data_IF_390393112847
#
_entry.id   IF_390393112847
#
_cell.length_a   1.000
_cell.length_b   1.000
_cell.length_c   1.000
_cell.angle_alpha   90.00
_cell.angle_beta   90.00
_cell.angle_gamma   90.00
#
_symmetry.space_group_name_H-M   'P 1'
#
loop_
_entity.id
_entity.type
_entity.pdbx_description
1 polymer ?
#
# COMPACT_ATOMS: atom_id res chain seq x y z
N UNK A 1 -15.61 23.17 -12.46
CA UNK A 1 -15.11 21.84 -12.37
C UNK A 1 -15.51 21.03 -11.17
N UNK A 2 -16.17 20.13 -11.41
CA UNK A 2 -16.89 19.35 -10.66
C UNK A 2 -16.15 18.51 -9.53
N UNK A 3 -16.06 17.91 -8.29
CA UNK A 3 -15.33 17.11 -7.30
C UNK A 3 -14.45 15.93 -7.94
N UNK A 4 -15.42 15.37 -8.62
CA UNK A 4 -15.14 13.86 -9.65
C UNK A 4 -13.79 14.73 -10.94
N UNK A 5 -13.98 15.36 -11.66
CA UNK A 5 -12.98 16.03 -12.40
C UNK A 5 -11.74 16.37 -11.44
N UNK A 6 -11.90 16.98 -10.54
CA UNK A 6 -10.78 17.47 -10.14
C UNK A 6 -9.59 16.09 -9.69
N UNK A 7 -10.35 15.39 -8.72
CA UNK A 7 -10.05 14.06 -7.92
C UNK A 7 -9.38 13.11 -9.85
N UNK A 8 -9.78 13.10 -10.70
CA UNK A 8 -9.13 12.09 -11.87
C UNK A 8 -8.01 12.66 -12.39
N UNK A 9 -8.13 14.68 -12.58
CA UNK A 9 -6.91 15.25 -12.98
C UNK A 9 -5.73 14.94 -11.84
N UNK A 10 -5.73 14.95 -10.31
CA UNK A 10 -5.26 14.54 -9.53
C UNK A 10 -4.47 13.33 -9.25
N UNK A 11 -5.05 12.14 -9.74
CA UNK A 11 -4.90 10.35 -9.95
C UNK A 11 -3.58 11.06 -11.04
N UNK A 12 -4.29 11.48 -12.02
CA UNK A 12 -3.43 11.40 -13.73
C UNK A 12 -2.03 12.08 -13.19
N UNK A 13 -2.22 13.45 -12.83
CA UNK A 13 -0.49 13.96 -12.47
C UNK A 13 0.20 13.04 -11.60
N UNK A 14 -0.34 12.40 -10.95
CA UNK A 14 0.76 11.36 -9.73
C UNK A 14 0.99 9.96 -10.59
N UNK A 15 -0.29 9.79 -11.91
CA UNK A 15 0.71 8.23 -12.62
C UNK A 15 1.68 9.01 -13.53
N UNK A 16 1.95 10.26 -14.15
CA UNK A 16 2.46 10.53 -15.05
C UNK A 16 3.43 11.56 -14.26
N UNK A 17 3.62 12.00 -12.88
CA UNK A 17 4.77 12.61 -12.40
C UNK A 17 4.74 12.42 -11.14
N UNK A 18 5.30 11.35 -11.06
CA UNK A 18 5.08 10.78 -8.99
C UNK A 18 6.22 11.70 -8.35
N UNK A 19 5.29 12.23 -7.05
CA UNK A 19 6.10 12.88 -6.39
C UNK A 19 6.57 12.28 -5.64
N UNK A 20 7.84 12.10 -4.85
CA UNK A 20 9.01 11.75 -3.95
C UNK A 20 9.18 10.49 -3.91
N UNK A 21 9.61 10.32 -5.58
CA UNK A 21 10.02 8.90 -5.48
C UNK A 21 11.59 8.77 -5.05
N UNK A 22 11.92 7.82 -4.52
CA UNK A 22 13.45 7.63 -4.29
C UNK A 22 13.97 7.22 -3.44
N UNK A 23 15.44 7.16 -3.00
CA UNK A 23 15.63 6.93 -1.62
C UNK A 23 15.94 8.47 -0.57
N UNK A 24 16.00 7.83 1.29
CA UNK A 24 16.51 9.07 1.87
C UNK A 24 17.61 8.61 2.70
N UNK A 25 19.02 8.42 2.63
CA UNK A 25 20.21 8.17 2.93
C UNK A 25 20.29 7.76 4.64
N UNK A 26 19.63 8.70 5.53
CA UNK A 26 19.69 9.32 6.39
C UNK A 26 18.47 9.06 7.41
N UNK A 27 17.75 7.96 6.60
CA UNK A 27 16.14 8.26 7.37
C UNK A 27 16.09 8.01 8.95
N UNK A 28 14.86 8.05 9.66
CA UNK A 28 14.78 8.01 10.89
C UNK A 28 14.03 6.53 10.98
N UNK A 29 13.32 6.58 9.94
CA UNK A 29 12.34 5.41 9.63
C UNK A 29 12.59 4.90 8.10
N UNK A 30 12.49 3.71 8.02
CA UNK A 30 12.88 2.96 6.72
C UNK A 30 11.34 1.46 7.05
N UNK A 31 10.49 1.16 6.16
CA UNK A 31 9.67 0.52 6.43
C UNK A 31 9.47 -0.48 5.01
N UNK A 32 9.36 -1.55 5.00
CA UNK A 32 9.20 -2.13 4.16
C UNK A 32 7.21 -3.07 4.28
N UNK A 33 6.54 -2.77 2.98
CA UNK A 33 4.97 -3.55 2.92
C UNK A 33 5.45 -4.64 1.62
N UNK A 34 5.32 -5.87 1.79
CA UNK A 34 5.61 -6.77 0.66
C UNK A 34 4.08 -7.29 0.76
N UNK A 35 4.04 -8.15 -0.13
CA UNK A 35 3.26 -8.78 -0.43
C UNK A 35 3.64 -10.77 -1.09
N UNK A 36 3.75 -11.19 -0.32
CA UNK A 36 4.71 -12.23 0.10
C UNK A 36 4.27 -13.75 -1.34
N UNK A 37 2.74 -13.16 -1.46
CA UNK A 37 2.18 -14.15 -2.94
C UNK A 37 2.83 -13.43 -4.35
N UNK A 38 2.88 -12.49 -4.54
CA UNK A 38 3.40 -11.71 -5.73
C UNK A 38 5.41 -11.15 -5.28
N UNK A 39 5.72 -11.19 -4.27
CA UNK A 39 7.03 -10.88 -4.31
C UNK A 39 7.40 -9.14 -4.47
N UNK A 40 5.93 -8.49 -4.81
CA UNK A 40 5.58 -7.04 -4.33
C UNK A 40 6.57 -6.77 -3.75
N UNK A 41 7.00 -5.41 -3.76
CA UNK A 41 7.24 -4.81 -2.28
C UNK A 41 7.26 -3.09 -2.69
N UNK A 42 7.00 -2.06 -1.35
CA UNK A 42 7.23 -0.70 -0.89
C UNK A 42 7.87 -0.53 -0.20
N UNK A 43 8.98 0.69 -0.37
CA UNK A 43 9.73 0.74 0.80
C UNK A 43 9.28 2.03 0.94
N UNK A 44 9.05 2.88 2.07
CA UNK A 44 9.06 4.08 2.61
C UNK A 44 9.73 4.60 3.71
N UNK A 45 10.84 5.68 3.33
CA UNK A 45 11.47 6.41 4.13
C UNK A 45 10.90 7.32 4.87
N UNK A 46 11.37 7.94 5.99
CA UNK A 46 10.94 8.75 6.30
C UNK A 46 11.98 9.50 7.64
N UNK A 47 11.84 10.75 7.14
CA UNK A 47 12.96 11.83 7.91
C UNK A 47 11.84 12.30 8.84
N UNK A 48 11.78 12.70 10.21
CA UNK A 48 11.04 13.60 11.13
C UNK A 48 11.65 13.97 12.64
N UNK A 49 10.94 15.04 12.78
CA UNK A 49 11.52 15.19 14.08
C UNK A 49 10.39 14.77 15.43
N UNK A 50 10.94 15.55 16.39
CA UNK A 50 9.63 14.85 17.67
C UNK A 50 8.16 14.75 17.26
N UNK A 51 7.78 15.88 15.97
CA UNK A 51 6.47 15.45 15.99
C UNK A 51 5.97 16.41 14.55
N UNK A 52 7.08 15.97 13.88
CA UNK A 52 6.74 16.40 11.87
C UNK A 52 7.54 15.75 11.60
N UNK A 53 6.85 15.01 9.84
CA UNK A 53 7.37 14.31 9.11
C UNK A 53 7.91 15.84 8.03
N UNK A 54 9.62 15.68 8.00
CA UNK A 54 10.33 16.91 7.78
C UNK A 54 10.70 16.30 6.17
N UNK A 55 10.59 14.89 5.17
CA UNK A 55 10.62 14.38 4.68
C UNK A 55 10.45 12.91 4.63
N UNK A 56 9.78 12.36 3.23
CA UNK A 56 8.97 10.81 3.08
C UNK A 56 9.06 11.01 1.84
N UNK A 57 9.69 9.86 1.24
CA UNK A 57 10.14 9.08 0.05
C UNK A 57 9.57 7.85 -0.17
N UNK A 58 9.76 6.89 -0.81
CA UNK A 58 9.36 5.65 -1.29
C UNK A 58 9.86 5.54 -2.80
N UNK A 59 9.99 3.73 -2.83
CA UNK A 59 10.68 2.68 -3.40
C UNK A 59 9.76 1.87 -3.72
N UNK A 60 9.97 1.41 -5.17
CA UNK A 60 8.73 0.18 -5.21
C UNK A 60 9.20 -0.43 -6.60
N UNK A 61 9.25 -2.06 -6.57
CA UNK A 61 9.36 -3.02 -7.57
C UNK A 61 7.76 -3.56 -7.97
N UNK A 62 6.69 -2.60 -7.88
CA UNK A 62 5.55 -3.15 -8.05
C UNK A 62 4.62 -2.46 -9.18
N UNK A 63 3.44 -2.50 -9.30
CA UNK A 63 2.58 -1.72 -10.16
C UNK A 63 2.50 -0.36 -10.33
N UNK A 64 2.10 0.45 -11.27
CA UNK A 64 2.02 1.79 -11.68
C UNK A 64 0.62 2.09 -10.80
N UNK A 65 -0.28 1.57 -10.21
CA UNK A 65 -0.90 1.79 -9.42
C UNK A 65 -0.29 1.92 -8.10
N UNK A 66 0.65 1.33 -7.50
CA UNK A 66 1.39 1.16 -6.29
C UNK A 66 2.47 2.79 -6.47
N UNK A 67 2.93 3.05 -7.64
CA UNK A 67 3.81 3.94 -7.89
C UNK A 67 2.70 5.37 -7.76
N UNK A 68 1.47 5.09 -8.41
CA UNK A 68 0.26 6.44 -8.19
C UNK A 68 0.14 6.78 -6.80
N UNK A 69 0.12 5.73 -5.97
CA UNK A 69 -0.89 5.28 -4.70
C UNK A 69 0.50 5.98 -3.60
N UNK A 70 1.97 5.46 -3.72
CA UNK A 70 2.79 6.11 -3.00
C UNK A 70 3.31 7.25 -3.28
N UNK A 71 3.19 7.86 -4.45
CA UNK A 71 3.23 9.43 -4.40
C UNK A 71 1.92 9.63 -3.59
N UNK A 72 0.82 9.89 -4.56
CA UNK A 72 -0.20 10.58 -3.47
C UNK A 72 -0.18 10.37 -1.83
N UNK A 73 0.43 8.96 -0.73
CA UNK A 73 0.59 9.16 0.16
C UNK A 73 1.46 10.24 0.33
N UNK A 74 2.78 9.81 -0.11
CA UNK A 74 3.91 10.81 0.54
C UNK A 74 3.96 12.66 0.25
N UNK A 75 3.08 12.65 -1.03
CA UNK A 75 2.89 14.23 -0.98
C UNK A 75 1.74 14.28 0.15
N UNK A 76 0.74 13.66 0.63
CA UNK A 76 -0.80 14.60 1.42
C UNK A 76 0.44 13.74 3.18
N UNK A 77 1.53 13.13 3.22
CA UNK A 77 1.76 13.27 4.72
C UNK A 77 3.10 14.35 4.69
N UNK A 78 3.88 13.98 3.85
CA UNK A 78 4.79 15.53 3.86
C UNK A 78 4.76 16.67 4.32
N UNK A 79 5.74 16.95 5.63
CA UNK A 79 5.55 18.74 6.35
C UNK A 79 4.31 18.02 7.28
N UNK A 80 3.30 16.88 7.58
CA UNK A 80 2.28 16.99 8.62
C UNK A 80 2.43 16.35 9.68
N UNK A 81 2.43 16.84 11.06
CA UNK A 81 2.62 16.19 12.02
C UNK A 81 2.18 14.49 11.85
N UNK A 82 2.83 13.87 13.09
CA UNK A 82 3.08 12.88 13.43
C UNK A 82 1.58 12.29 13.60
N UNK A 83 1.23 12.61 14.39
CA UNK A 83 -0.46 12.54 14.56
C UNK A 83 -1.39 12.63 13.80
N UNK A 84 -1.18 13.31 12.68
CA UNK A 84 -2.42 13.75 11.96
C UNK A 84 -1.44 13.08 10.60
N UNK A 85 -0.79 11.97 10.27
CA UNK A 85 -0.36 11.31 9.71
C UNK A 85 -0.98 10.31 9.77
N UNK A 86 -1.05 9.58 11.03
CA UNK A 86 -1.25 8.53 11.62
C UNK A 86 -2.83 8.54 11.41
N UNK A 87 -3.36 9.55 11.66
CA UNK A 87 -4.67 9.58 11.91
C UNK A 87 -5.11 9.63 10.31
N UNK A 88 -4.68 10.04 9.35
CA UNK A 88 -5.11 10.29 7.96
C UNK A 88 -4.35 8.20 7.52
N UNK A 89 -3.37 7.69 8.00
CA UNK A 89 -3.48 6.33 7.34
C UNK A 89 -4.28 5.67 8.07
N UNK A 90 -4.64 6.05 9.44
CA UNK A 90 -5.81 4.70 10.05
C UNK A 90 -7.12 5.19 9.52
N UNK A 91 -7.54 6.50 8.65
CA UNK A 91 -8.74 6.61 8.45
C UNK A 91 -8.69 5.76 6.99
N UNK A 92 -7.65 5.53 5.84
CA UNK A 92 -7.14 4.84 4.64
C UNK A 92 -7.48 3.52 4.97
N UNK A 93 -6.62 2.71 5.93
CA UNK A 93 -6.78 1.67 5.96
C UNK A 93 -8.35 1.03 6.68
N UNK A 94 -9.08 1.92 7.26
CA UNK A 94 -10.10 1.49 7.74
C UNK A 94 -11.43 1.54 5.82
N UNK A 95 -11.12 2.80 5.11
CA UNK A 95 -11.83 2.80 3.28
C UNK A 95 -11.25 1.67 2.75
N UNK A 96 -10.38 1.11 3.13
CA UNK A 96 -9.15 0.34 2.19
C UNK A 96 -10.36 -1.07 2.92
N UNK A 97 -10.41 -1.46 3.88
CA UNK A 97 -10.65 -2.75 4.72
C UNK A 97 -12.47 -2.84 4.35
N UNK A 98 -12.65 -1.69 4.09
CA UNK A 98 -14.46 -1.46 3.72
C UNK A 98 -14.04 -1.53 1.73
N UNK A 99 -12.95 -1.02 0.97
CA UNK A 99 -13.22 -1.33 -0.11
C UNK A 99 -13.40 -3.06 -0.59
N UNK A 100 -12.23 -3.67 0.25
CA UNK A 100 -12.38 -4.98 -0.07
C UNK A 100 -13.74 -5.71 -0.03
N UNK A 101 -14.80 -5.45 1.40
CA UNK A 101 -16.06 -5.73 1.66
C UNK A 101 -16.91 -5.77 0.69
N UNK A 102 -16.81 -4.72 -0.45
CA UNK A 102 -17.66 -4.15 -1.35
C UNK A 102 -17.20 -4.77 -2.26
N UNK A 103 -16.22 -5.24 -2.84
CA UNK A 103 -16.45 -6.76 -4.07
C UNK A 103 -17.20 -7.25 -3.95
N UNK A 104 -18.14 -7.36 -5.41
CA UNK A 104 -19.05 -8.52 -6.30
C UNK A 104 -18.73 -9.76 -5.68
N UNK A 105 -19.20 -10.98 -5.19
CA UNK A 105 -18.98 -11.99 -5.94
C UNK A 105 -19.27 -12.43 -6.62
N UNK A 106 -18.46 -13.22 -7.38
CA UNK A 106 -17.78 -13.82 -8.23
C UNK A 106 -18.82 -14.25 -9.02
N UNK A 107 -19.10 -13.88 -10.30
CA UNK A 107 -20.09 -14.97 -11.11
C UNK A 107 -19.55 -16.37 -11.44
N UNK A 108 -20.76 -17.70 -11.37
CA UNK A 108 -20.53 -18.98 -11.37
C UNK A 108 -21.20 -19.42 -12.67
N UNK A 109 -20.60 -19.93 -13.58
CA UNK A 109 -21.00 -20.21 -14.74
C UNK A 109 -21.39 -21.91 -14.88
N UNK A 110 -22.10 -22.53 -14.87
CA UNK A 110 -21.66 -24.07 -14.58
C UNK A 110 -21.88 -24.27 -16.43
N UNK A 111 -21.92 -23.50 -17.05
CA UNK A 111 -21.50 -23.86 -18.32
C UNK A 111 -20.22 -24.03 -18.76
N UNK A 112 -19.50 -23.60 -18.53
CA UNK A 112 -17.89 -24.37 -18.84
C UNK A 112 -17.00 -25.20 -18.01
N UNK A 113 -15.92 -25.90 -17.91
CA UNK A 113 -15.00 -26.66 -17.76
C UNK A 113 -14.83 -26.01 -16.21
N UNK A 114 -14.55 -27.01 -15.36
CA UNK A 114 -14.68 -26.96 -13.74
C UNK A 114 -13.81 -25.51 -13.05
N UNK A 115 -12.71 -25.94 -13.73
CA UNK A 115 -11.35 -24.59 -13.75
C UNK A 115 -11.67 -22.90 -14.10
N UNK A 116 -12.63 -23.18 -15.03
CA UNK A 116 -13.09 -21.67 -15.58
C UNK A 116 -14.82 -21.16 -15.01
N UNK A 117 -15.21 -22.06 -14.81
CA UNK A 117 -16.56 -22.07 -13.80
C UNK A 117 -16.32 -20.41 -13.22
N UNK A 118 -15.59 -19.84 -12.19
CA UNK A 118 -15.66 -19.14 -11.26
C UNK A 118 -15.20 -17.83 -11.90
N UNK A 119 -15.51 -16.59 -11.90
CA UNK A 119 -15.00 -15.30 -12.47
C UNK A 119 -13.95 -15.16 -11.56
N UNK A 120 -12.51 -14.71 -11.90
CA UNK A 120 -11.62 -14.10 -11.64
C UNK A 120 -11.89 -12.54 -11.12
N UNK A 121 -11.26 -12.61 -9.80
CA UNK A 121 -12.30 -11.07 -9.43
C UNK A 121 -10.80 -10.70 -8.46
N UNK A 122 -10.07 -9.72 -9.55
CA UNK A 122 -8.92 -9.15 -8.92
C UNK A 122 -8.56 -8.36 -7.62
N UNK A 123 -7.73 -8.39 -7.22
CA UNK A 123 -7.78 -6.98 -5.41
C UNK A 123 -6.81 -6.75 -5.84
N UNK A 124 -5.62 -6.33 -7.20
CA UNK A 124 -4.60 -6.07 -7.57
C UNK A 124 -4.33 -4.42 -7.26
N UNK A 125 -5.29 -3.82 -7.13
CA UNK A 125 -5.89 -2.37 -6.83
C UNK A 125 -5.88 -1.90 -5.21
N UNK A 126 -5.93 -2.98 -4.36
CA UNK A 126 -6.58 -2.66 -3.17
C UNK A 126 -5.55 -3.25 -2.54
N UNK A 127 -4.40 -4.78 -2.88
CA UNK A 127 -3.38 -5.28 -2.44
C UNK A 127 -2.42 -3.89 -2.45
N UNK A 128 -2.13 -3.50 -3.51
CA UNK A 128 -1.25 -2.25 -3.63
C UNK A 128 -1.47 -0.76 -3.20
N UNK A 129 -2.88 -0.47 -2.60
CA UNK A 129 -2.75 -0.02 -1.33
C UNK A 129 -2.63 -0.46 -0.27
N UNK A 130 -2.40 -1.51 0.17
CA UNK A 130 -2.56 -1.87 1.06
C UNK A 130 -0.62 -2.62 1.69
N UNK A 131 0.08 -2.76 0.68
CA UNK A 131 1.45 -2.74 0.46
C UNK A 131 2.07 -0.94 1.06
N UNK A 132 1.10 -0.29 0.20
CA UNK A 132 1.92 1.12 0.45
C UNK A 132 1.49 1.94 2.11
N UNK A 133 0.06 1.58 2.46
CA UNK A 133 -0.33 2.11 3.98
C UNK A 133 0.85 0.83 5.03
N UNK A 134 0.59 -0.73 4.73
CA UNK A 134 1.81 -1.48 5.55
C UNK A 134 3.49 -0.87 5.58
N UNK A 135 3.97 -0.45 4.25
CA UNK A 135 4.95 0.18 4.27
C UNK A 135 5.07 1.37 5.43
N UNK A 136 4.56 2.21 5.43
CA UNK A 136 4.65 3.23 6.11
C UNK A 136 4.11 2.86 8.12
N UNK A 137 3.51 1.98 8.23
CA UNK A 137 3.06 1.69 9.41
C UNK A 137 4.67 1.15 9.61
N UNK A 138 5.40 -0.07 8.84
CA UNK A 138 7.07 -0.66 9.00
C UNK A 138 7.69 0.61 9.07
N UNK A 139 7.86 1.73 8.24
CA UNK A 139 8.65 3.10 8.27
C UNK A 139 8.40 3.60 10.13
N UNK A 140 6.88 4.11 10.27
CA UNK A 140 7.09 4.31 11.69
C UNK A 140 7.04 3.69 13.08
N UNK A 141 6.85 2.30 12.76
CA UNK A 141 7.77 0.87 14.14
C UNK A 141 8.59 0.75 13.79
N UNK A 142 9.91 1.67 12.43
CA UNK A 142 11.15 1.21 12.58
C UNK A 142 12.20 2.15 13.19
N UNK A 143 11.20 3.33 12.98
CA UNK A 143 11.74 4.43 13.80
C UNK A 143 11.93 4.72 14.93
N UNK A 144 10.10 4.16 15.59
CA UNK A 144 10.12 4.05 17.03
C UNK A 144 11.50 3.00 17.53
N UNK A 145 11.51 1.81 17.15
CA UNK A 145 12.13 0.80 17.15
C UNK A 145 14.14 1.60 17.66
N UNK A 146 14.06 2.18 16.61
CA UNK A 146 15.57 2.70 16.55
C UNK A 146 15.69 4.01 17.71
N UNK A 147 14.58 4.20 18.06
CA UNK A 147 14.72 5.24 19.34
C UNK A 147 14.40 4.10 20.42
N UNK A 148 14.39 3.22 20.38
CA UNK A 148 14.48 2.46 21.67
C UNK A 148 16.01 1.62 21.80
N UNK A 149 16.77 1.92 20.51
CA UNK A 149 18.27 1.68 20.91
C UNK A 149 18.24 0.20 20.17
N UNK A 150 17.26 -0.37 19.16
CA UNK A 150 17.39 -1.60 18.15
C UNK A 150 17.74 -0.87 16.89
N UNK A 151 18.80 -1.31 16.81
CA UNK A 151 20.08 -1.37 15.45
C UNK A 151 19.60 -2.34 14.28
N UNK A 152 18.02 -1.68 13.71
CA UNK A 152 18.08 -2.38 12.21
C UNK A 152 18.17 -1.66 10.80
N UNK A 153 18.31 -2.47 9.77
CA UNK A 153 18.52 -1.54 8.52
C UNK A 153 17.16 -0.70 8.12
N UNK A 154 15.88 -2.08 8.54
CA UNK A 154 14.60 -1.39 7.79
C UNK A 154 14.17 -2.68 8.87
N UNK A 155 12.34 -2.47 8.57
CA UNK A 155 11.68 -2.72 9.58
C UNK A 155 10.56 -4.09 8.38
N UNK A 156 10.30 -4.93 8.01
CA UNK A 156 9.50 -5.22 6.64
C UNK A 156 7.92 -5.49 7.65
N UNK A 157 6.83 -5.44 7.06
CA UNK A 157 5.66 -6.58 7.49
C UNK A 157 5.31 -6.58 5.68
N UNK A 158 4.59 -8.25 6.05
CA UNK A 158 3.56 -8.50 5.11
C UNK A 158 2.32 -7.63 5.11
N UNK A 159 1.46 -7.72 4.14
CA UNK A 159 0.36 -7.31 3.66
C UNK A 159 -0.46 -8.52 4.16
N UNK A 160 -1.22 -8.59 4.54
CA UNK A 160 -2.50 -9.46 4.91
C UNK A 160 -3.73 -9.55 3.88
N UNK A 161 -3.47 -10.97 3.11
CA UNK A 161 -4.73 -10.83 1.91
C UNK A 161 -6.21 -11.47 2.75
N UNK A 162 -7.38 -10.80 2.46
CA UNK A 162 -8.38 -11.12 2.83
C UNK A 162 -8.80 -11.62 1.65
N UNK A 163 -9.48 -12.62 1.48
CA UNK A 163 -10.20 -13.52 0.63
C UNK A 163 -11.81 -13.14 0.78
N UNK A 164 -12.31 -12.87 0.43
CA UNK A 164 -13.75 -12.09 1.09
C UNK A 164 -14.94 -13.27 0.65
N UNK A 165 -14.14 -14.75 0.10
CA UNK A 165 -15.19 -15.26 -0.74
C UNK A 165 -14.98 -17.08 -0.28
N UNK A 166 -13.20 -16.75 0.37
CA UNK A 166 -12.40 -18.10 0.92
C UNK A 166 -12.35 -18.06 2.54
N UNK A 167 -12.71 -18.56 3.31
CA UNK A 167 -11.94 -19.14 4.81
C UNK A 167 -11.06 -19.44 5.13
N UNK A 168 -9.91 -19.94 3.86
CA UNK A 168 -8.77 -20.57 3.64
C UNK A 168 -7.80 -18.97 3.57
N UNK A 169 -6.76 -19.11 3.61
CA UNK A 169 -5.66 -18.35 2.47
C UNK A 169 -5.47 -18.50 1.43
N UNK A 170 -6.08 -17.63 0.45
CA UNK A 170 -5.77 -17.59 -0.96
C UNK A 170 -4.25 -17.79 -1.58
N UNK A 171 -4.43 -19.16 -1.51
CA UNK A 171 -3.07 -19.18 -2.21
C UNK A 171 -3.32 -18.94 -3.98
N UNK A 172 -2.73 -18.12 -4.74
CA UNK A 172 -2.39 -18.13 -5.98
C UNK A 172 -1.58 -19.21 -6.75
N UNK A 173 -2.28 -20.44 -6.59
CA UNK A 173 -1.90 -21.31 -7.57
C UNK A 173 -1.08 -20.99 -8.98
N UNK A 174 -0.17 -20.62 -8.81
CA UNK A 174 0.50 -20.37 -10.74
C UNK A 174 0.24 -21.39 -11.12
N UNK A 175 -0.68 -20.86 -12.39
CA UNK A 175 -1.18 -21.75 -13.50
C UNK A 175 0.09 -21.71 -14.43
N UNK A 176 0.30 -23.02 -14.00
CA UNK A 176 1.50 -23.93 -15.08
C UNK A 176 0.92 -23.60 -16.88
N UNK A 177 2.48 -23.00 -17.25
CA UNK A 177 1.80 -22.99 -18.75
C UNK A 177 2.50 -24.00 -19.68
#
# INVERSE_FOLDING_TARGET
>A
MTAHEDYTQEITSHFMNPQNYGVIEDADGIGVGVDNATQAYVIIYIKHDATTINDMRFATNSSQDTITLGSMLTEMLKGDTIVNALHHVTQLEHDLKASYAAIEAPEVDMSKPEEERVQRVSTEYQDSANMVLTAFRAAMRHSERKNEGIHEEKFSMNIAKHCPYSNTDCHFTQAEI
#
